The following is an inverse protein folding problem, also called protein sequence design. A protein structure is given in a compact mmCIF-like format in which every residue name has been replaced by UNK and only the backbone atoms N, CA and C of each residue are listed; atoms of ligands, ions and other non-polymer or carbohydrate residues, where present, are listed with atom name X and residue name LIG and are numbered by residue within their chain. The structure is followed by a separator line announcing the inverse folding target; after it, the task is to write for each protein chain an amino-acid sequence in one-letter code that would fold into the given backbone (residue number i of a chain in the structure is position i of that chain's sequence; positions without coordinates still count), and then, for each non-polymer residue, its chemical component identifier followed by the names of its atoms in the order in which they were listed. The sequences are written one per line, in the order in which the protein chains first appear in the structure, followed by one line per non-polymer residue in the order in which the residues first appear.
data_IF_275936728221
#
_entry.id   IF_275936728221
#
_cell.length_a   1.000
_cell.length_b   1.000
_cell.length_c   1.000
_cell.angle_alpha   90.00
_cell.angle_beta   90.00
_cell.angle_gamma   90.00
#
_symmetry.space_group_name_H-M   'P 1'
#
loop_
_entity.id
_entity.type
_entity.pdbx_description
1 polymer ?
#
# COMPACT_ATOMS: atom_id res chain seq x y z
N UNK A 1 -2.61 -20.74 1.21
CA UNK A 1 -0.61 -20.69 0.62
C UNK A 1 0.00 -20.11 1.45
N UNK A 2 0.90 -20.43 1.88
CA UNK A 2 1.74 -20.70 3.04
C UNK A 2 2.95 -19.25 2.73
N UNK A 3 3.05 -17.82 2.88
CA UNK A 3 4.01 -17.42 2.22
C UNK A 3 4.84 -16.98 3.76
N UNK A 4 5.84 -16.53 3.32
CA UNK A 4 7.44 -15.84 4.24
C UNK A 4 6.75 -14.56 5.13
N UNK A 5 6.36 -13.89 3.72
CA UNK A 5 6.02 -12.27 4.01
C UNK A 5 4.16 -11.95 3.60
N UNK A 6 3.93 -10.81 4.52
CA UNK A 6 2.72 -10.34 3.55
C UNK A 6 2.95 -8.97 4.00
N UNK A 7 3.28 -8.00 2.92
CA UNK A 7 3.17 -6.92 2.98
C UNK A 7 2.24 -5.86 2.17
N UNK A 8 2.20 -5.08 3.26
CA UNK A 8 0.58 -4.08 2.84
C UNK A 8 1.65 -2.59 2.35
N UNK A 9 1.47 -2.14 1.24
CA UNK A 9 1.89 -0.78 0.93
C UNK A 9 1.33 0.57 1.38
N UNK A 10 0.52 0.24 2.66
CA UNK A 10 -0.18 1.15 3.21
C UNK A 10 -1.45 1.38 2.69
N UNK A 11 -2.15 2.53 3.13
CA UNK A 11 -3.50 3.06 3.13
C UNK A 11 -4.36 1.75 3.41
N UNK A 12 -4.21 1.26 4.24
CA UNK A 12 -4.98 -0.09 4.41
C UNK A 12 -6.31 0.34 5.29
N UNK A 13 -6.27 1.89 5.61
CA UNK A 13 -7.41 2.45 6.13
C UNK A 13 -7.68 3.74 5.58
N UNK A 14 -8.62 4.55 4.83
CA UNK A 14 -8.94 5.49 4.57
C UNK A 14 -8.39 6.47 5.62
N UNK A 15 -9.33 6.87 6.66
CA UNK A 15 -9.16 7.77 7.58
C UNK A 15 -9.84 9.22 6.91
N UNK A 16 -10.81 8.35 6.41
CA UNK A 16 -12.04 9.74 5.52
C UNK A 16 -12.16 11.02 6.50
N UNK A 17 -12.62 10.80 7.64
CA UNK A 17 -12.92 12.13 8.89
C UNK A 17 -11.71 12.82 9.06
N UNK A 18 -10.51 12.03 9.29
CA UNK A 18 -9.58 12.83 8.41
C UNK A 18 -8.74 13.45 7.74
N UNK A 19 -9.24 13.68 6.79
CA UNK A 19 -8.67 13.88 5.25
C UNK A 19 -9.20 15.56 5.32
N UNK A 20 -8.18 16.26 4.90
CA UNK A 20 -8.68 17.78 4.39
C UNK A 20 -9.78 18.03 3.56
N UNK A 21 -10.59 16.96 2.99
CA UNK A 21 -11.76 17.08 2.56
C UNK A 21 -12.98 17.13 3.14
N UNK A 22 -12.52 16.50 4.60
CA UNK A 22 -14.11 16.33 5.12
C UNK A 22 -14.00 17.78 6.50
N UNK A 23 -13.21 18.51 5.89
CA UNK A 23 -12.96 19.71 7.29
C UNK A 23 -14.81 20.41 6.71
N UNK A 24 -15.62 20.88 7.85
CA UNK A 24 -16.79 21.32 7.96
C UNK A 24 -18.14 20.98 7.06
N UNK A 25 -17.52 19.30 6.74
CA UNK A 25 -18.96 18.62 6.49
C UNK A 25 -19.37 17.39 7.79
N UNK A 26 -20.11 16.98 7.34
CA UNK A 26 -20.75 16.06 8.45
C UNK A 26 -19.64 14.57 9.09
N UNK A 27 -18.67 14.53 7.91
CA UNK A 27 -17.75 13.59 7.74
C UNK A 27 -16.82 14.17 8.99
N UNK A 28 -16.08 15.06 9.07
CA UNK A 28 -15.12 15.52 9.96
C UNK A 28 -15.80 14.98 11.49
N UNK A 29 -17.09 15.57 12.14
CA UNK A 29 -17.57 14.72 13.00
C UNK A 29 -18.36 13.25 13.21
N UNK A 30 -18.23 12.55 12.06
CA UNK A 30 -18.32 11.30 12.02
C UNK A 30 -17.43 10.83 12.96
N UNK A 31 -17.76 10.03 14.50
CA UNK A 31 -17.47 9.54 15.58
C UNK A 31 -16.98 8.39 15.27
N UNK A 32 -16.47 7.61 14.33
CA UNK A 32 -16.52 6.45 13.68
C UNK A 32 -14.80 5.49 13.39
N UNK A 33 -14.25 6.77 13.72
CA UNK A 33 -12.79 6.37 13.59
C UNK A 33 -12.13 5.15 14.36
N UNK A 34 -12.92 4.67 15.49
CA UNK A 34 -12.17 3.70 16.56
C UNK A 34 -13.39 2.04 15.70
N UNK A 35 -14.26 2.63 15.17
CA UNK A 35 -14.99 1.04 14.42
C UNK A 35 -13.93 0.92 13.46
N UNK A 36 -13.66 2.20 12.55
CA UNK A 36 -12.90 1.88 11.22
C UNK A 36 -12.04 1.35 11.77
N UNK A 37 -10.65 1.52 12.60
CA UNK A 37 -9.73 1.15 13.41
C UNK A 37 -9.49 -0.76 13.69
N UNK A 38 -10.92 -0.68 14.61
CA UNK A 38 -11.20 -2.06 14.71
C UNK A 38 -11.26 -2.89 13.35
N UNK A 39 -12.34 -2.65 13.04
CA UNK A 39 -12.27 -3.49 11.42
C UNK A 39 -10.55 -3.43 10.72
N UNK A 40 -10.07 -2.59 10.31
CA UNK A 40 -9.09 -2.59 9.87
C UNK A 40 -7.56 -3.52 10.48
N UNK A 41 -8.05 -3.58 11.84
CA UNK A 41 -6.64 -4.32 12.38
C UNK A 41 -7.47 -5.83 12.30
N UNK A 42 -8.51 -6.35 12.40
CA UNK A 42 -9.09 -7.44 12.84
C UNK A 42 -8.51 -7.79 10.99
N UNK A 43 -8.62 -7.25 9.75
CA UNK A 43 -8.72 -7.62 8.48
C UNK A 43 -7.05 -7.85 8.36
N UNK A 44 -6.28 -6.76 9.15
CA UNK A 44 -4.80 -7.00 9.05
C UNK A 44 -4.58 -8.72 9.47
N UNK A 45 -4.87 -8.44 11.06
CA UNK A 45 -4.46 -9.97 11.12
C UNK A 45 -5.30 -11.06 10.57
N UNK A 46 -6.20 -11.54 9.98
CA UNK A 46 -7.08 -12.64 8.78
C UNK A 46 -5.76 -12.85 7.90
N UNK A 47 -5.56 -11.86 7.21
CA UNK A 47 -4.70 -11.53 6.06
C UNK A 47 -3.06 -11.79 6.42
N UNK A 48 -2.96 -12.21 8.05
CA UNK A 48 -1.15 -13.06 8.46
C UNK A 48 -0.27 -11.26 8.04
N UNK A 49 -1.13 -10.30 7.99
CA UNK A 49 0.03 -9.18 7.38
C UNK A 49 1.46 -9.39 8.38
N UNK A 50 2.56 -9.17 7.62
CA UNK A 50 3.99 -9.09 8.47
C UNK A 50 4.17 -7.56 8.66
N UNK A 51 4.25 -6.60 7.90
CA UNK A 51 5.00 -5.77 7.49
C UNK A 51 4.04 -4.29 6.67
N UNK A 52 4.04 -2.89 7.14
CA UNK A 52 3.11 -1.87 6.54
C UNK A 52 4.47 -0.75 6.44
N UNK A 53 4.16 -0.56 5.48
CA UNK A 53 5.02 1.11 5.31
C UNK A 53 4.11 2.23 5.12
N UNK A 54 4.36 2.81 5.84
CA UNK A 54 3.63 4.77 5.67
C UNK A 54 2.79 5.53 4.55
N UNK A 55 1.81 5.41 4.68
CA UNK A 55 1.30 6.20 3.18
C UNK A 55 0.51 7.74 3.80
N UNK A 56 0.42 8.61 2.46
CA UNK A 56 -0.52 9.49 2.95
C UNK A 56 -1.76 9.66 3.42
N UNK A 57 -2.19 8.39 3.48
CA UNK A 57 -4.00 8.07 4.06
C UNK A 57 -3.14 7.89 5.95
N UNK A 58 -2.11 7.27 6.23
CA UNK A 58 -1.31 6.89 7.90
C UNK A 58 -1.28 8.79 8.33
N UNK A 59 -0.57 9.24 7.43
CA UNK A 59 0.01 10.15 7.55
C UNK A 59 -0.99 11.58 8.51
N UNK A 60 -2.51 11.50 8.13
CA UNK A 60 -3.66 11.87 8.01
C UNK A 60 -3.71 12.61 9.60
N UNK A 61 -3.75 11.67 10.84
CA UNK A 61 -4.01 11.74 12.04
C UNK A 61 -2.41 12.72 12.35
N UNK A 62 -1.39 12.51 12.12
CA UNK A 62 -0.35 13.55 12.63
C UNK A 62 -0.62 14.82 11.67
N UNK A 63 -0.92 14.81 10.95
CA UNK A 63 -1.29 16.19 9.70
C UNK A 63 -2.65 16.99 11.18
N UNK A 64 -3.78 15.91 11.12
CA UNK A 64 -4.62 16.59 12.06
C UNK A 64 -4.56 17.09 13.37
N UNK A 65 -3.43 16.17 13.98
CA UNK A 65 -2.99 16.75 15.16
C UNK A 65 -2.34 17.99 15.12
N UNK A 66 -1.40 18.42 13.79
CA UNK A 66 -0.40 19.08 13.82
C UNK A 66 -1.21 20.77 13.83
N UNK A 67 -1.91 20.81 12.81
CA UNK A 67 -3.32 21.65 12.46
C UNK A 67 -3.84 22.05 13.60
N UNK A 68 -5.13 21.20 14.60
CA UNK A 68 -5.45 21.15 15.38
C UNK A 68 -5.30 21.12 16.97
N UNK A 69 -4.45 20.28 17.28
CA UNK A 69 -3.79 20.06 18.53
C UNK A 69 -2.32 19.49 18.54
N UNK A 70 -1.66 20.89 18.17
CA UNK A 70 0.02 19.96 18.06
C UNK A 70 0.63 19.46 19.74
N UNK A 71 0.14 20.49 20.88
CA UNK A 71 0.48 19.69 21.93
C UNK A 71 0.09 18.53 22.32
N UNK A 72 -0.58 17.52 21.26
CA UNK A 72 -0.82 16.16 21.62
C UNK A 72 -0.05 15.42 20.37
N UNK A 73 1.31 16.00 19.89
CA UNK A 73 1.60 14.92 19.35
C UNK A 73 2.50 14.35 20.08
N UNK A 74 3.17 15.02 21.11
CA UNK A 74 4.07 14.28 22.19
C UNK A 74 3.21 12.84 22.56
N UNK A 75 1.71 12.65 22.40
CA UNK A 75 1.49 11.52 23.18
C UNK A 75 1.58 10.26 22.57
N UNK A 76 2.07 9.20 23.28
CA UNK A 76 2.75 7.85 21.73
C UNK A 76 1.04 7.36 21.53
N UNK A 77 -0.09 7.41 22.68
CA UNK A 77 -1.20 6.97 22.16
C UNK A 77 -1.47 7.36 20.87
N UNK A 78 -1.18 8.60 20.16
CA UNK A 78 -1.76 8.86 19.10
C UNK A 78 -0.55 9.08 17.68
N UNK A 79 0.54 8.36 17.95
CA UNK A 79 1.63 7.67 17.42
C UNK A 79 0.60 6.64 16.75
N UNK A 80 0.68 7.02 14.84
CA UNK A 80 0.17 5.80 14.09
C UNK A 80 0.21 4.25 14.51
N UNK A 81 1.26 3.81 14.95
CA UNK A 81 1.50 2.65 15.51
C UNK A 81 1.26 2.00 16.03
N UNK A 82 0.77 2.74 17.34
CA UNK A 82 0.03 2.71 18.57
C UNK A 82 -1.20 2.56 18.40
N UNK A 83 -1.98 3.19 17.90
CA UNK A 83 -3.76 4.01 17.43
C UNK A 83 -3.68 2.69 16.57
N UNK A 84 -2.88 1.92 15.89
CA UNK A 84 -3.22 0.46 15.22
C UNK A 84 -2.49 -0.56 16.16
N UNK A 85 -2.06 -0.42 17.23
CA UNK A 85 -1.82 -1.71 17.96
C UNK A 85 -0.85 -2.93 17.49
N UNK A 86 -0.01 -2.04 15.71
CA UNK A 86 0.65 -3.34 15.42
C UNK A 86 1.49 -3.89 15.84
N UNK A 87 1.90 -3.61 17.54
CA UNK A 87 2.63 -5.05 18.26
C UNK A 87 1.82 -5.52 18.50
N UNK A 88 0.65 -5.75 19.22
CA UNK A 88 -0.01 -7.09 19.58
C UNK A 88 -0.82 -7.49 18.38
N UNK A 89 -0.44 -7.54 17.23
CA UNK A 89 -1.01 -8.01 15.54
C UNK A 89 0.73 -8.52 15.48
N UNK A 90 1.45 -8.38 16.19
CA UNK A 90 2.82 -8.81 15.32
C UNK A 90 3.54 -8.07 14.07
N UNK A 91 2.78 -7.05 13.49
CA UNK A 91 3.12 -6.26 12.65
C UNK A 91 4.07 -5.18 12.85
N UNK A 92 5.10 -5.09 11.69
CA UNK A 92 6.06 -4.12 11.45
C UNK A 92 5.56 -2.88 10.92
N UNK A 93 5.85 -1.64 11.33
CA UNK A 93 5.66 -0.62 10.74
C UNK A 93 6.74 0.16 10.64
N UNK A 94 6.90 0.65 9.19
CA UNK A 94 8.17 1.16 8.56
C UNK A 94 7.39 2.47 7.91
N UNK A 95 8.29 3.37 9.10
CA UNK A 95 7.92 4.82 8.88
C UNK A 95 8.67 5.36 7.76
N UNK A 96 9.63 4.62 6.84
CA UNK A 96 10.32 4.94 5.63
C UNK A 96 10.13 3.55 4.59
N UNK A 97 10.78 3.88 3.57
CA UNK A 97 10.82 2.59 2.22
C UNK A 97 11.74 1.77 3.29
N UNK A 98 11.23 0.41 2.94
CA UNK A 98 11.94 -0.47 3.43
C UNK A 98 12.32 -1.81 2.82
N UNK A 99 13.71 -1.70 2.85
CA UNK A 99 14.10 -3.14 2.18
C UNK A 99 13.75 -4.27 2.60
N UNK A 100 12.68 -5.21 1.99
CA UNK A 100 12.65 -6.68 2.79
C UNK A 100 12.71 -7.90 2.10
N UNK A 101 13.48 -7.30 0.97
CA UNK A 101 14.75 -8.16 0.58
C UNK A 101 15.82 -7.25 -0.49
N UNK A 102 16.89 -7.97 -0.61
CA UNK A 102 18.30 -7.28 -0.92
C UNK A 102 18.31 -6.63 -2.86
N UNK A 103 18.40 -5.65 -2.36
CA UNK A 103 17.98 -4.37 -3.18
C UNK A 103 16.41 -4.29 -3.82
N UNK A 104 15.18 -4.55 -3.05
CA UNK A 104 14.20 -4.51 -3.39
C UNK A 104 12.99 -4.05 -2.25
N UNK A 105 12.53 -2.78 -2.19
CA UNK A 105 11.82 -1.71 -1.50
C UNK A 105 10.29 -1.78 -1.63
N UNK A 106 9.68 -1.82 -0.09
CA UNK A 106 8.51 -1.38 -0.13
C UNK A 106 8.59 -0.06 0.15
N UNK A 107 7.56 0.73 -0.81
CA UNK A 107 7.27 2.03 -0.24
C UNK A 107 5.74 2.36 -0.66
N UNK A 108 4.85 3.59 -0.25
CA UNK A 108 3.88 3.64 -0.70
C UNK A 108 3.56 4.14 -2.21
N UNK A 109 4.46 5.19 -2.34
CA UNK A 109 4.42 5.64 -3.83
C UNK A 109 4.41 7.38 -3.86
N UNK A 110 3.96 7.78 -2.43
CA UNK A 110 3.93 9.23 -2.65
C UNK A 110 5.09 9.98 -2.30
N UNK A 111 6.69 9.07 -1.86
CA UNK A 111 7.56 9.60 -2.12
C UNK A 111 8.04 10.07 -3.14
N UNK A 112 7.35 9.99 -4.27
CA UNK A 112 7.36 10.71 -5.50
C UNK A 112 6.19 11.20 -6.51
N UNK A 113 6.64 11.58 -8.19
CA UNK A 113 5.35 11.78 -8.37
C UNK A 113 4.84 10.44 -8.91
N UNK A 114 3.42 10.58 -9.30
CA UNK A 114 2.65 9.53 -9.32
C UNK A 114 2.28 9.67 -10.70
N UNK A 115 2.56 8.86 -11.46
CA UNK A 115 2.55 8.86 -13.26
C UNK A 115 0.79 8.56 -12.84
N UNK A 116 0.39 8.91 -14.60
CA UNK A 116 -0.81 8.25 -14.87
C UNK A 116 -0.62 7.29 -16.03
N UNK A 117 -0.08 6.15 -15.85
CA UNK A 117 0.76 4.46 -16.23
C UNK A 117 1.06 3.96 -15.16
N UNK A 118 0.32 2.77 -15.50
CA UNK A 118 0.63 1.60 -14.50
C UNK A 118 1.96 1.27 -14.22
N UNK A 119 2.70 0.65 -13.68
CA UNK A 119 4.25 0.71 -13.57
C UNK A 119 5.45 1.56 -12.90
N UNK A 120 4.54 2.59 -13.94
CA UNK A 120 5.75 3.84 -14.07
C UNK A 120 5.85 4.64 -12.66
N UNK A 121 5.13 4.69 -11.57
CA UNK A 121 5.39 5.31 -10.36
C UNK A 121 6.63 4.31 -9.87
N UNK A 122 6.20 3.14 -9.46
CA UNK A 122 7.23 2.46 -8.66
C UNK A 122 8.56 2.35 -10.00
N UNK A 123 8.66 2.12 -11.75
CA UNK A 123 9.91 2.33 -12.34
C UNK A 123 10.39 3.76 -11.99
N UNK A 124 9.70 4.68 -11.48
CA UNK A 124 10.24 6.04 -11.39
C UNK A 124 11.18 6.47 -10.04
N UNK A 125 10.35 5.23 -9.14
CA UNK A 125 11.02 5.75 -7.59
C UNK A 125 12.52 4.73 -8.32
N UNK A 126 12.00 3.08 -9.05
CA UNK A 126 13.45 2.50 -8.92
C UNK A 126 14.52 3.22 -9.49
N UNK A 127 14.44 3.73 -10.69
CA UNK A 127 15.41 4.22 -11.38
C UNK A 127 15.94 5.54 -10.39
N UNK A 128 15.28 6.47 -9.56
CA UNK A 128 15.46 7.00 -8.42
C UNK A 128 16.62 6.99 -7.25
N UNK A 129 16.36 5.71 -6.88
CA UNK A 129 17.50 5.16 -5.86
C UNK A 129 17.71 3.51 -6.18
N UNK A 130 18.08 3.51 -7.13
CA UNK A 130 18.65 2.46 -8.29
C UNK A 130 18.33 1.61 -7.19
N UNK A 131 17.39 0.98 -7.07
CA UNK A 131 16.61 -0.39 -6.73
C UNK A 131 15.34 -1.07 -6.76
N UNK A 132 15.47 -2.13 -6.73
CA UNK A 132 13.73 -2.07 -7.30
C UNK A 132 13.19 -2.21 -6.65
N UNK A 133 11.05 -1.44 -7.02
CA UNK A 133 10.40 -0.99 -5.83
C UNK A 133 9.17 -1.50 -6.51
N UNK A 134 8.37 -1.82 -5.17
CA UNK A 134 7.16 -2.34 -4.77
C UNK A 134 6.42 -1.65 -4.09
N UNK A 135 5.05 -1.03 -4.82
CA UNK A 135 4.56 0.01 -4.29
C UNK A 135 2.83 0.39 -4.34
N UNK A 136 2.01 0.72 -3.68
CA UNK A 136 0.58 1.20 -3.92
C UNK A 136 0.32 2.27 -4.72
N UNK A 137 -0.04 3.35 -3.80
CA UNK A 137 -0.92 4.68 -3.96
C UNK A 137 -1.74 5.19 -5.47
N UNK A 138 -1.36 4.27 -6.23
CA UNK A 138 -1.93 5.04 -7.63
C UNK A 138 -3.35 4.25 -7.98
N UNK A 139 -3.66 3.08 -6.90
CA UNK A 139 -4.47 1.99 -7.50
C UNK A 139 -4.33 1.33 -8.69
N UNK A 140 -3.19 1.19 -9.36
CA UNK A 140 -3.27 0.37 -10.63
C UNK A 140 -1.80 -0.34 -10.21
N UNK A 141 -2.41 -1.96 -11.35
CA UNK A 141 -1.33 -2.55 -11.02
C UNK A 141 -0.78 -2.59 -12.85
N UNK A 142 0.48 -3.21 -12.38
CA UNK A 142 1.77 -3.45 -13.39
C UNK A 142 2.41 -3.63 -12.89
N UNK A 143 4.10 -4.73 -13.53
CA UNK A 143 5.53 -4.80 -13.44
C UNK A 143 5.84 -4.07 -14.69
N UNK A 144 7.19 -3.70 -14.60
CA UNK A 144 7.92 -3.21 -15.46
C UNK A 144 9.62 -3.33 -15.07
N UNK A 145 9.98 -3.99 -15.84
CA UNK A 145 11.84 -4.25 -15.53
C UNK A 145 12.31 -3.15 -16.31
N UNK A 146 13.47 -2.13 -15.92
CA UNK A 146 14.55 -1.26 -16.73
C UNK A 146 15.73 -2.39 -16.06
N UNK A 147 16.11 -2.19 -17.47
CA UNK A 147 17.81 -2.89 -17.80
C UNK A 147 18.75 -1.34 -17.97
N UNK A 148 19.65 -1.14 -17.46
CA UNK A 148 21.22 -0.75 -17.85
C UNK A 148 21.79 -1.84 -18.38
N UNK A 149 22.68 -1.42 -19.39
CA UNK A 149 23.68 -2.33 -19.82
C UNK A 149 24.57 -1.87 -21.21
N UNK A 150 25.51 -2.26 -21.14
CA UNK A 150 26.59 -2.20 -22.08
C UNK A 150 27.68 -3.06 -22.52
N UNK A 151 28.01 -4.09 -23.78
CA UNK A 151 28.59 -5.02 -24.04
C UNK A 151 28.31 -6.32 -23.56
N UNK A 152 27.14 -6.49 -23.48
CA UNK A 152 26.11 -7.65 -23.28
C UNK A 152 26.50 -8.03 -21.38
N UNK A 153 26.78 -6.97 -20.84
CA UNK A 153 26.56 -6.80 -19.31
C UNK A 153 25.32 -6.15 -19.02
N UNK A 154 24.70 -6.48 -18.35
CA UNK A 154 23.47 -5.89 -18.03
C UNK A 154 22.98 -5.70 -16.37
N UNK A 155 22.39 -4.97 -15.32
CA UNK A 155 21.48 -4.71 -14.58
C UNK A 155 19.86 -4.54 -14.58
N UNK A 156 19.40 -5.31 -14.04
CA UNK A 156 17.93 -5.18 -13.99
C UNK A 156 17.10 -4.37 -13.14
N UNK A 157 16.84 -3.57 -12.59
CA UNK A 157 15.28 -2.70 -11.56
C UNK A 157 14.19 -3.40 -11.96
N UNK A 158 13.52 -3.51 -10.88
CA UNK A 158 11.99 -3.22 -11.30
C UNK A 158 11.06 -2.60 -10.83
N UNK A 159 10.24 -1.70 -11.85
CA UNK A 159 9.21 -1.02 -10.90
C UNK A 159 7.99 -1.97 -10.47
N UNK A 160 6.98 -2.26 -9.69
CA UNK A 160 5.56 -3.01 -9.57
C UNK A 160 4.76 -2.31 -8.63
N UNK A 161 3.62 -1.72 -9.26
CA UNK A 161 2.33 -1.59 -8.27
C UNK A 161 1.50 -2.33 -8.14
N UNK A 162 0.94 -2.94 -6.89
CA UNK A 162 0.67 -3.96 -6.06
C UNK A 162 -0.97 -4.04 -7.13
N UNK A 163 -1.55 -2.55 -7.58
CA UNK A 163 -3.33 -2.15 -7.45
C UNK A 163 -4.23 -2.12 -6.21
N UNK A 164 -4.91 -2.10 -6.09
CA UNK A 164 -6.13 -2.07 -4.77
C UNK A 164 -6.68 -2.91 -4.41
N UNK A 165 -7.34 -3.33 -3.04
CA UNK A 165 -8.12 -4.01 -3.10
C UNK A 165 -9.39 -3.43 -2.26
N UNK A 166 -9.72 -2.14 -2.24
CA UNK A 166 -11.24 -1.55 -2.15
C UNK A 166 -12.11 -1.58 -3.39
N UNK A 167 -13.40 -1.64 -2.98
CA UNK A 167 -14.73 -1.91 -3.61
C UNK A 167 -14.69 -0.40 -3.88
N UNK A 168 -14.69 -0.86 -5.25
CA UNK A 168 -15.09 0.70 -6.23
C UNK A 168 -16.74 1.40 -6.20
N UNK A 169 -17.44 0.66 -5.38
CA UNK A 169 -19.02 1.31 -5.39
C UNK A 169 -18.76 2.10 -4.20
N UNK A 170 -18.07 2.01 -3.29
CA UNK A 170 -17.56 2.89 -2.47
C UNK A 170 -16.42 3.93 -2.69
N UNK A 171 -16.21 3.95 -3.96
CA UNK A 171 -15.48 5.09 -3.82
C UNK A 171 -16.07 6.58 -4.24
N UNK A 172 -16.72 7.17 -3.48
CA UNK A 172 -17.55 8.47 -3.71
C UNK A 172 -17.35 9.41 -4.33
N UNK A 173 -16.06 9.55 -4.06
CA UNK A 173 -15.17 10.76 -4.50
C UNK A 173 -15.11 11.00 -6.20
N UNK A 174 -14.50 9.65 -6.39
CA UNK A 174 -14.74 9.82 -8.10
C UNK A 174 -16.01 9.83 -8.89
N UNK A 175 -15.74 11.14 -9.57
CA UNK A 175 -16.61 11.28 -10.66
C UNK A 175 -17.18 10.36 -11.73
N UNK A 176 -18.27 9.76 -11.58
CA UNK A 176 -19.48 8.68 -12.26
C UNK A 176 -18.32 7.24 -11.73
N UNK A 177 -18.02 7.14 -10.59
CA UNK A 177 -17.10 6.43 -9.97
C UNK A 177 -16.02 5.65 -11.05
N UNK A 178 -15.30 6.59 -12.40
CA UNK A 178 -14.71 6.41 -12.78
C UNK A 178 -12.74 6.03 -12.92
N UNK A 179 -12.88 5.43 -13.01
CA UNK A 179 -11.10 5.21 -12.53
C UNK A 179 -10.17 4.32 -14.00
N UNK A 180 -8.97 4.72 -13.64
CA UNK A 180 -7.97 3.33 -14.56
C UNK A 180 -7.38 2.62 -13.35
N UNK A 181 -8.19 2.15 -12.72
CA UNK A 181 -7.70 1.28 -11.57
C UNK A 181 -7.67 -0.09 -11.43
N UNK A 182 -6.85 -1.08 -11.25
CA UNK A 182 -6.89 -2.38 -11.19
C UNK A 182 -6.96 -2.91 -9.89
N UNK A 183 -7.91 -4.04 -9.18
CA UNK A 183 -8.04 -4.72 -8.18
C UNK A 183 -7.46 -5.63 -8.33
N UNK A 184 -6.36 -6.23 -7.32
CA UNK A 184 -5.29 -7.46 -7.66
C UNK A 184 -4.30 -6.95 -6.27
N UNK A 185 -3.43 -8.03 -6.27
CA UNK A 185 -2.27 -7.65 -5.36
C UNK A 185 -1.36 -8.83 -6.04
N UNK A 186 0.24 -8.57 -5.75
CA UNK A 186 1.43 -8.96 -6.15
C UNK A 186 2.17 -10.40 -5.35
N UNK A 187 2.33 -11.28 -6.23
CA UNK A 187 2.85 -12.44 -5.50
C UNK A 187 4.49 -12.43 -5.93
N UNK A 188 5.35 -12.20 -4.83
CA UNK A 188 7.13 -12.30 -5.27
C UNK A 188 7.50 -13.53 -5.16
N UNK A 189 8.23 -14.42 -5.69
CA UNK A 189 9.02 -15.58 -5.03
C UNK A 189 10.39 -15.50 -5.29
N UNK A 190 10.94 -15.30 -4.51
CA UNK A 190 12.46 -15.30 -4.54
C UNK A 190 13.22 -16.73 -4.48
N UNK A 191 14.15 -16.88 -5.30
CA UNK A 191 15.09 -18.73 -5.49
C UNK A 191 16.39 -17.88 -5.23
N UNK A 192 16.93 -19.26 -5.29
CA UNK A 192 19.03 -19.02 -5.01
C UNK A 192 19.69 -18.42 -6.78
N UNK A 193 18.86 -18.57 -8.04
CA UNK A 193 18.87 -17.98 -8.94
C UNK A 193 18.07 -17.03 -9.53
N UNK A 194 17.28 -16.10 -8.61
CA UNK A 194 16.57 -15.27 -9.61
C UNK A 194 15.15 -15.05 -8.60
N UNK A 195 14.41 -14.44 -9.83
CA UNK A 195 12.99 -14.16 -8.75
C UNK A 195 12.10 -14.90 -9.82
N UNK A 196 10.65 -14.46 -9.16
CA UNK A 196 9.19 -14.28 -9.91
C UNK A 196 8.64 -13.40 -9.63
N UNK A 197 7.92 -12.27 -10.52
CA UNK A 197 6.65 -11.59 -10.20
C UNK A 197 5.37 -12.00 -10.75
N UNK A 198 4.10 -12.33 -10.10
CA UNK A 198 3.11 -12.63 -10.60
C UNK A 198 2.01 -10.75 -10.39
N UNK A 199 1.35 -10.69 -10.96
CA UNK A 199 0.45 -9.82 -10.66
C UNK A 199 -0.66 -10.87 -10.70
N UNK A 200 -1.42 -10.73 -9.88
CA UNK A 200 -2.66 -11.23 -9.13
C UNK A 200 -3.51 -10.55 -9.61
N UNK A 201 -5.03 -10.58 -10.74
CA UNK A 201 -5.93 -9.76 -10.80
C UNK A 201 -7.18 -10.34 -9.73
N UNK A 202 -8.04 -9.51 -9.19
CA UNK A 202 -9.14 -9.41 -8.50
C UNK A 202 -10.31 -9.29 -9.50
N UNK A 203 -11.09 -10.12 -9.32
CA UNK A 203 -12.37 -9.60 -10.10
C UNK A 203 -13.37 -8.75 -9.16
N UNK A 204 -14.36 -8.10 -9.81
CA UNK A 204 -15.58 -7.43 -9.28
C UNK A 204 -16.24 -8.03 -7.86
N UNK A 205 -16.45 -9.41 -8.25
CA UNK A 205 -17.47 -10.06 -6.85
C UNK A 205 -15.71 -10.85 -6.00
N UNK A 206 -14.72 -10.24 -6.14
CA UNK A 206 -13.78 -10.81 -4.92
C UNK A 206 -12.83 -11.83 -5.30
N UNK A 207 -13.10 -12.22 -6.28
CA UNK A 207 -12.66 -13.41 -6.63
C UNK A 207 -11.57 -13.96 -7.82
N UNK A 208 -10.19 -14.58 -7.56
CA UNK A 208 -9.05 -14.45 -7.81
C UNK A 208 -8.36 -15.81 -8.28
N UNK A 209 -7.88 -15.72 -9.37
CA UNK A 209 -6.78 -17.34 -9.12
C UNK A 209 -5.00 -17.47 -8.90
N UNK A 210 -5.02 -18.24 -8.29
CA UNK A 210 -3.47 -18.47 -8.01
C UNK A 210 -3.00 -19.61 -7.81
N UNK A 211 -1.94 -20.00 -8.50
CA UNK A 211 -1.45 -21.45 -8.03
C UNK A 211 -2.41 -22.51 -9.09
N UNK A 212 -3.40 -22.26 -9.90
CA UNK A 212 -4.25 -23.07 -10.40
C UNK A 212 -5.45 -23.38 -9.62
N UNK A 213 -5.78 -22.56 -8.82
CA UNK A 213 -6.75 -22.65 -7.77
C UNK A 213 -7.62 -21.14 -7.80
N UNK A 214 -9.05 -21.51 -7.84
CA UNK A 214 -9.80 -20.21 -7.77
C UNK A 214 -10.37 -20.01 -6.07
N UNK A 215 -10.13 -18.63 -6.00
CA UNK A 215 -10.59 -18.69 -4.29
C UNK A 215 -11.91 -17.46 -4.97
N UNK A 216 -12.93 -17.38 -4.02
CA UNK A 216 -14.13 -16.85 -4.01
C UNK A 216 -14.49 -16.09 -2.96
N UNK A 217 -15.76 -14.98 -3.26
CA UNK A 217 -16.35 -14.30 -1.83
C UNK A 217 -17.15 -15.63 -1.22
#
# INVERSE_FOLDING_TARGET
EKFDYVLNVGDEMDLGSQSRWAKGTKLEFAETLDEERKLGQEILYDLGTTDIVRSNHTDRIYQTLLKGAPSLIGLPELAYDKFMDFSSLGIRFHKRAYEFEKGWYLAHGDEGNMSKHAAITSLNLAKKWANSVVCGHSHRQGAVRHQTGLNGRYSTIWGIEAGHLMDMRKASYLKYNSADWNMGFTVLSFGKKGHQVELIPVNHDGSFTYNRRTYGA
#
